data_IF_609537801791
#
_entry.id   IF_609537801791
#
_cell.length_a   1.000
_cell.length_b   1.000
_cell.length_c   1.000
_cell.angle_alpha   90.00
_cell.angle_beta   90.00
_cell.angle_gamma   90.00
#
_symmetry.space_group_name_H-M   'P 1'
#
loop_
_entity.id
_entity.type
_entity.pdbx_description
1 polymer ?
#
# COMPACT_ATOMS: atom_id res chain seq x y z
N UNK A 1 16.56 6.27 -24.55
CA UNK A 1 15.52 6.39 -24.13
C UNK A 1 15.00 7.75 -23.51
N UNK A 2 16.03 8.73 -23.24
CA UNK A 2 15.35 10.03 -22.52
C UNK A 2 16.04 10.97 -23.65
N UNK A 3 15.87 11.00 -24.80
CA UNK A 3 16.50 12.42 -25.69
C UNK A 3 15.64 13.62 -25.86
N UNK A 4 14.18 12.99 -25.49
CA UNK A 4 13.76 14.39 -25.30
C UNK A 4 13.59 15.19 -23.76
N UNK A 5 14.09 14.22 -22.89
CA UNK A 5 14.14 15.13 -21.49
C UNK A 5 14.91 16.51 -21.75
N UNK A 6 14.10 17.82 -21.01
CA UNK A 6 14.84 18.81 -20.47
C UNK A 6 15.26 18.93 -19.29
N UNK A 7 16.33 18.82 -18.40
CA UNK A 7 16.12 18.65 -17.27
C UNK A 7 16.69 20.73 -16.73
N UNK A 8 15.90 21.01 -15.92
CA UNK A 8 16.11 22.16 -15.11
C UNK A 8 16.64 22.20 -13.60
N UNK A 9 17.25 22.69 -13.20
CA UNK A 9 17.79 23.09 -11.77
C UNK A 9 16.85 23.70 -11.03
N UNK A 10 16.52 23.45 -9.49
CA UNK A 10 15.75 24.69 -8.77
C UNK A 10 17.28 24.14 -7.67
N UNK A 11 17.51 25.90 -7.48
CA UNK A 11 18.37 25.87 -6.28
C UNK A 11 19.43 27.12 -6.54
N UNK A 12 20.68 26.77 -5.69
CA UNK A 12 21.82 27.79 -5.87
C UNK A 12 22.56 27.94 -7.04
N UNK A 13 22.84 28.91 -7.85
CA UNK A 13 24.32 28.63 -8.84
C UNK A 13 25.00 28.21 -8.60
N UNK A 14 25.55 27.08 -9.74
CA UNK A 14 26.54 26.07 -9.47
C UNK A 14 27.03 26.13 -10.65
N UNK A 15 28.21 26.32 -11.40
CA UNK A 15 28.97 25.66 -12.90
C UNK A 15 28.04 24.83 -13.30
N UNK A 16 26.97 24.62 -14.52
CA UNK A 16 26.78 23.88 -14.74
C UNK A 16 26.16 24.33 -16.67
N UNK A 17 25.95 22.81 -17.28
CA UNK A 17 25.50 23.31 -18.68
C UNK A 17 24.18 23.71 -18.81
N UNK A 18 23.58 22.85 -17.63
CA UNK A 18 21.60 23.02 -17.55
C UNK A 18 21.33 24.44 -17.39
N UNK A 19 19.98 24.15 -16.89
CA UNK A 19 19.07 25.91 -16.93
C UNK A 19 19.24 24.95 -15.00
N UNK A 20 19.67 26.90 -15.11
CA UNK A 20 19.59 26.86 -13.21
C UNK A 20 17.79 27.53 -13.19
N UNK A 21 16.96 27.65 -12.73
CA UNK A 21 16.17 28.52 -11.86
C UNK A 21 16.25 28.78 -10.34
N UNK A 22 16.93 30.05 -10.58
CA UNK A 22 17.93 30.02 -9.06
C UNK A 22 16.74 29.92 -7.47
N UNK A 23 17.21 29.19 -6.42
CA UNK A 23 16.68 29.77 -5.57
C UNK A 23 17.82 29.47 -4.64
N UNK A 24 17.62 30.49 -3.19
CA UNK A 24 18.63 29.64 -2.04
C UNK A 24 18.39 29.82 -0.72
N UNK A 25 17.00 29.48 -1.01
CA UNK A 25 16.80 28.47 0.42
C UNK A 25 15.30 27.61 0.30
N UNK A 26 15.41 26.58 1.12
CA UNK A 26 14.09 25.64 0.71
C UNK A 26 13.20 26.48 0.65
N UNK A 27 12.16 27.35 1.58
CA UNK A 27 11.37 27.98 0.87
C UNK A 27 11.12 28.75 -0.05
N UNK A 28 12.08 28.91 -0.96
CA UNK A 28 12.59 29.52 -2.17
C UNK A 28 12.15 28.43 -2.98
N UNK A 29 12.29 27.68 -3.14
CA UNK A 29 12.78 26.16 -3.81
C UNK A 29 11.64 25.93 -3.92
N UNK A 30 10.67 25.60 -3.28
CA UNK A 30 9.63 25.24 -3.46
C UNK A 30 8.36 26.30 -3.89
N UNK A 31 8.35 27.37 -3.31
CA UNK A 31 7.76 28.10 -4.15
C UNK A 31 8.03 27.99 -5.63
N UNK A 32 9.70 28.50 -6.32
CA UNK A 32 9.99 28.60 -7.57
C UNK A 32 9.46 26.93 -8.25
N UNK A 33 9.31 26.09 -7.10
CA UNK A 33 8.83 24.66 -8.00
C UNK A 33 7.60 24.88 -8.82
N UNK A 34 6.69 25.14 -7.13
CA UNK A 34 5.28 25.38 -7.99
C UNK A 34 4.88 26.56 -8.97
N UNK A 35 6.05 27.40 -8.83
CA UNK A 35 5.48 28.84 -10.09
C UNK A 35 5.91 28.45 -11.50
N UNK A 36 7.24 27.62 -11.62
CA UNK A 36 7.67 26.51 -12.45
C UNK A 36 6.30 25.65 -13.16
N UNK A 37 5.94 24.77 -11.98
CA UNK A 37 4.59 23.82 -12.71
C UNK A 37 3.19 24.40 -13.11
N UNK A 38 3.01 25.95 -12.29
CA UNK A 38 2.01 26.47 -12.94
C UNK A 38 1.73 27.00 -13.69
N UNK A 39 3.14 27.67 -14.27
CA UNK A 39 3.14 28.21 -15.91
C UNK A 39 3.36 27.11 -16.88
N UNK A 40 3.81 26.09 -16.63
CA UNK A 40 3.82 24.83 -17.45
C UNK A 40 5.77 24.92 -18.17
N UNK A 41 6.87 25.59 -16.97
CA UNK A 41 7.72 26.01 -17.66
C UNK A 41 8.45 24.30 -17.38
N UNK A 42 8.35 23.87 -16.32
CA UNK A 42 8.23 22.64 -16.46
C UNK A 42 6.87 21.38 -15.90
N UNK A 43 6.58 20.02 -16.62
CA UNK A 43 5.66 19.14 -16.91
C UNK A 43 5.85 18.24 -15.54
N UNK A 44 6.84 18.26 -14.74
CA UNK A 44 7.35 17.49 -13.57
C UNK A 44 8.41 17.97 -12.42
N UNK A 45 8.27 17.44 -11.55
CA UNK A 45 9.40 17.85 -10.32
C UNK A 45 9.80 16.57 -9.35
N UNK A 46 11.20 16.48 -9.50
CA UNK A 46 11.79 15.61 -8.89
C UNK A 46 12.33 16.39 -7.16
N UNK A 47 12.11 16.42 -6.35
CA UNK A 47 12.22 16.78 -4.77
C UNK A 47 12.74 15.57 -3.68
N UNK A 48 13.60 15.93 -2.48
CA UNK A 48 13.74 15.26 -1.72
C UNK A 48 12.97 15.31 -0.29
N UNK A 49 11.69 16.18 -0.53
CA UNK A 49 10.57 16.21 0.28
C UNK A 49 9.70 17.47 -0.28
N UNK A 50 8.30 16.98 0.07
CA UNK A 50 7.19 17.83 -0.40
C UNK A 50 6.03 17.71 0.65
N UNK A 51 5.19 18.64 1.26
CA UNK A 51 4.24 18.53 1.85
C UNK A 51 3.03 18.12 1.18
N UNK A 52 3.03 16.85 1.10
CA UNK A 52 1.61 16.89 0.30
C UNK A 52 0.02 16.62 1.24
N UNK A 53 -0.66 17.43 0.75
CA UNK A 53 -1.94 17.57 1.34
C UNK A 53 -2.90 16.09 1.64
N UNK A 54 -3.63 15.87 2.38
CA UNK A 54 -4.20 14.50 2.66
C UNK A 54 -5.18 14.30 1.98
N UNK A 55 -5.14 12.95 1.03
CA UNK A 55 -5.91 12.45 0.17
C UNK A 55 -4.67 12.17 -0.99
N UNK A 56 -3.43 12.72 -0.57
CA UNK A 56 -2.15 12.43 -1.96
C UNK A 56 -1.24 11.32 -1.49
N UNK A 57 -0.62 10.89 -1.94
CA UNK A 57 0.55 9.55 -1.12
C UNK A 57 1.38 8.87 -2.41
N UNK A 58 2.19 8.75 -2.49
CA UNK A 58 3.11 8.75 -3.59
C UNK A 58 2.99 7.32 -3.91
N UNK A 59 3.54 6.24 -4.85
CA UNK A 59 3.86 5.55 -5.58
C UNK A 59 5.15 5.25 -5.97
N UNK A 60 5.90 4.49 -5.09
CA UNK A 60 7.27 4.38 -5.22
C UNK A 60 7.28 2.83 -6.67
N UNK A 61 8.50 2.94 -7.38
CA UNK A 61 8.86 1.95 -8.39
C UNK A 61 10.44 1.51 -7.84
N UNK A 62 10.13 -0.02 -7.44
CA UNK A 62 11.44 -0.55 -6.90
C UNK A 62 11.82 -1.59 -7.80
N UNK A 63 12.82 -2.64 -7.62
CA UNK A 63 13.14 -3.41 -8.38
C UNK A 63 13.17 -4.84 -7.62
N UNK A 64 12.10 -5.74 -8.14
CA UNK A 64 12.27 -7.03 -7.03
C UNK A 64 13.59 -7.69 -7.18
N UNK A 65 13.81 -8.04 -6.11
CA UNK A 65 15.41 -8.92 -5.63
C UNK A 65 15.57 -10.40 -6.18
N UNK A 66 14.49 -10.82 -6.55
CA UNK A 66 14.77 -12.60 -6.51
C UNK A 66 14.42 -12.81 -8.33
N UNK A 67 13.77 -11.92 -9.16
CA UNK A 67 13.50 -11.70 -10.58
C UNK A 67 14.01 -10.34 -11.23
N UNK A 68 13.87 -9.82 -10.45
CA UNK A 68 15.22 -8.22 -11.32
C UNK A 68 13.20 -7.29 -12.27
N UNK A 69 12.44 -7.76 -11.79
CA UNK A 69 11.03 -6.90 -11.97
C UNK A 69 10.64 -5.95 -11.71
N UNK A 70 10.14 -4.99 -12.38
CA UNK A 70 10.02 -3.69 -11.45
C UNK A 70 8.45 -3.69 -10.90
N UNK A 71 8.08 -3.48 -9.77
CA UNK A 71 7.23 -3.20 -9.19
C UNK A 71 7.20 -2.02 -8.23
N UNK A 72 5.56 -1.81 -8.17
CA UNK A 72 4.86 -0.24 -7.72
C UNK A 72 4.65 -0.34 -6.55
N UNK A 73 5.33 -0.27 -5.20
CA UNK A 73 4.35 0.06 -3.94
C UNK A 73 3.52 1.33 -4.28
N UNK A 74 2.71 1.09 -3.67
CA UNK A 74 1.08 1.59 -3.70
C UNK A 74 0.91 1.62 -1.99
N UNK A 75 1.22 2.72 -1.13
CA UNK A 75 1.41 4.03 -1.24
C UNK A 75 3.38 3.86 -0.31
N UNK A 76 4.52 5.14 -0.26
CA UNK A 76 5.00 5.05 0.11
C UNK A 76 6.04 6.33 0.63
N UNK A 77 5.23 7.18 0.69
CA UNK A 77 5.49 8.53 1.60
C UNK A 77 3.61 9.27 1.31
N UNK A 78 3.04 10.18 1.93
CA UNK A 78 1.77 10.83 2.23
C UNK A 78 0.79 10.27 2.87
N UNK A 79 -0.25 10.39 2.63
CA UNK A 79 -1.71 10.04 3.58
C UNK A 79 -3.22 10.08 2.79
N UNK A 80 -2.96 8.82 2.25
CA UNK A 80 -4.31 9.13 1.51
C UNK A 80 -5.79 9.24 2.06
N UNK A 81 -6.40 8.62 3.51
CA UNK A 81 -6.81 8.18 4.33
C UNK A 81 -6.06 8.58 5.99
N UNK A 82 -6.69 8.71 6.69
CA UNK A 82 -6.59 8.53 8.37
C UNK A 82 -7.14 7.03 8.77
N UNK A 83 -8.13 6.73 7.60
CA UNK A 83 -8.48 5.01 8.21
C UNK A 83 -7.52 4.31 7.23
N UNK A 84 -6.63 3.28 7.83
CA UNK A 84 -6.02 2.61 6.89
C UNK A 84 -6.50 1.83 6.03
N UNK A 85 -7.56 1.19 6.17
CA UNK A 85 -8.31 -0.11 5.41
C UNK A 85 -8.84 0.78 3.95
N UNK A 86 -9.01 2.02 3.85
CA UNK A 86 -9.91 3.22 2.93
C UNK A 86 -8.33 3.72 2.52
N UNK A 87 -7.32 3.97 3.29
CA UNK A 87 -6.16 5.02 2.63
C UNK A 87 -5.79 3.40 1.71
N UNK A 88 -5.79 1.96 2.12
CA UNK A 88 -5.15 1.08 0.92
C UNK A 88 -5.84 0.52 -0.23
N UNK A 89 -7.39 0.76 -0.01
CA UNK A 89 -8.34 0.95 -1.16
C UNK A 89 -7.74 2.16 -2.16
N UNK A 90 -7.95 3.13 -2.26
CA UNK A 90 -7.35 4.54 -2.27
C UNK A 90 -5.77 3.90 -2.87
N UNK A 91 -5.09 3.72 -2.21
CA UNK A 91 -3.73 3.37 -2.40
C UNK A 91 -3.73 2.32 -3.72
N UNK A 92 -4.23 1.54 -3.75
CA UNK A 92 -4.75 0.56 -5.02
C UNK A 92 -5.33 1.79 -6.29
N UNK A 93 -5.90 2.10 -6.02
CA UNK A 93 -6.23 2.95 -7.35
C UNK A 93 -4.96 3.70 -7.74
N UNK A 94 -4.08 4.05 -6.64
CA UNK A 94 -2.98 5.19 -6.97
C UNK A 94 -1.56 3.81 -7.97
N UNK A 95 -1.92 2.95 -7.33
CA UNK A 95 -0.94 2.30 -7.90
C UNK A 95 -1.46 2.06 -9.16
N UNK A 96 -2.44 1.36 -9.50
CA UNK A 96 -3.00 1.11 -10.92
C UNK A 96 -3.44 2.47 -11.92
N UNK A 97 -3.21 3.74 -11.58
CA UNK A 97 -3.19 4.96 -12.19
C UNK A 97 -1.88 5.16 -12.54
N UNK A 98 -0.65 5.06 -12.08
CA UNK A 98 0.56 5.16 -12.37
C UNK A 98 1.14 3.95 -12.79
N UNK A 99 0.75 2.46 -13.13
CA UNK A 99 1.30 1.22 -13.73
C UNK A 99 0.45 1.81 -15.13
N UNK A 100 -0.57 2.12 -15.21
CA UNK A 100 -1.39 2.89 -16.70
C UNK A 100 -0.21 3.59 -17.14
N UNK A 101 -0.09 4.80 -15.83
CA UNK A 101 0.92 5.90 -16.93
C UNK A 101 1.92 5.78 -17.43
N UNK A 102 2.79 4.47 -16.64
CA UNK A 102 4.05 3.90 -17.32
C UNK A 102 3.45 3.18 -18.45
N UNK A 103 2.78 2.57 -19.06
CA UNK A 103 2.78 2.08 -20.10
C UNK A 103 1.93 0.42 -19.54
N UNK A 104 1.68 0.10 -18.26
CA UNK A 104 0.87 -1.29 -18.25
C UNK A 104 -0.07 -1.21 -18.48
N UNK A 105 -0.72 -1.13 -19.54
CA UNK A 105 -2.50 -1.11 -20.05
C UNK A 105 -3.96 -2.18 -18.56
N UNK A 106 -2.89 -3.92 -18.50
CA UNK A 106 -4.27 -4.25 -16.92
C UNK A 106 -3.34 -4.59 -16.41
N UNK A 107 -2.95 -3.81 -15.69
CA UNK A 107 -1.56 -3.45 -14.13
C UNK A 107 -2.20 -4.59 -13.04
N UNK A 108 -1.48 -5.45 -13.03
CA UNK A 108 -1.95 -6.92 -11.97
C UNK A 108 -2.03 -6.34 -10.32
N UNK A 109 -2.72 -6.61 -9.31
CA UNK A 109 -2.68 -6.10 -8.51
C UNK A 109 -2.68 -7.18 -6.89
N UNK A 110 -1.50 -7.01 -6.11
CA UNK A 110 -1.40 -7.94 -5.56
C UNK A 110 -1.79 -6.73 -3.71
N UNK A 111 -2.09 -7.01 -2.56
CA UNK A 111 -2.70 -6.71 -1.91
C UNK A 111 -1.61 -7.13 -0.25
N UNK A 112 -0.48 -6.49 0.04
CA UNK A 112 0.45 -7.30 1.12
C UNK A 112 -0.89 -7.76 2.33
N UNK A 113 -0.02 -8.76 2.97
CA UNK A 113 -0.89 -9.26 4.09
C UNK A 113 -0.45 -8.44 5.15
N UNK A 114 -1.29 -7.56 5.18
CA UNK A 114 -0.88 -6.69 6.82
C UNK A 114 -2.59 -6.24 6.96
N UNK A 115 -2.46 -6.09 7.96
CA UNK A 115 -3.64 -5.92 9.22
C UNK A 115 -4.57 -4.89 8.22
N UNK A 116 -5.93 -5.00 8.27
CA UNK A 116 -6.86 -4.38 7.53
C UNK A 116 -6.67 -5.09 5.67
N UNK A 117 -6.02 -6.33 5.42
CA UNK A 117 -5.90 -6.47 4.16
C UNK A 117 -6.70 -7.08 3.14
N UNK A 118 -7.54 -8.25 4.04
CA UNK A 118 -9.04 -8.76 3.89
C UNK A 118 -10.19 -8.04 3.68
N UNK A 119 -10.18 -6.73 4.60
CA UNK A 119 -11.40 -5.87 4.29
C UNK A 119 -11.09 -5.02 3.18
N UNK A 120 -9.43 -4.50 2.72
CA UNK A 120 -9.46 -4.00 1.42
C UNK A 120 -9.73 -5.37 0.24
N UNK A 121 -9.26 -6.35 0.35
CA UNK A 121 -9.84 -7.81 -0.67
C UNK A 121 -11.04 -7.71 -0.82
N UNK A 122 -12.21 -7.78 0.14
CA UNK A 122 -13.37 -7.58 0.17
C UNK A 122 -14.33 -5.91 -0.54
N UNK A 123 -13.58 -5.13 -0.06
CA UNK A 123 -13.88 -4.20 -0.57
C UNK A 123 -13.54 -3.77 -2.08
N UNK A 124 -12.13 -4.24 -2.72
CA UNK A 124 -11.88 -3.98 -3.98
C UNK A 124 -12.57 -4.92 -4.61
N UNK A 125 -12.87 -6.38 -4.40
CA UNK A 125 -14.07 -7.20 -5.20
C UNK A 125 -15.25 -7.13 -5.50
N UNK A 126 -15.65 -5.77 -4.57
CA UNK A 126 -17.05 -5.26 -4.00
C UNK A 126 -16.87 -3.63 -5.47
N UNK A 127 -15.78 -3.46 -5.46
CA UNK A 127 -15.67 -2.82 -6.50
C UNK A 127 -15.73 -2.97 -8.23
N UNK A 128 -14.57 -4.16 -8.01
CA UNK A 128 -14.42 -5.03 -9.60
C UNK A 128 -15.83 -5.50 -9.65
N UNK A 129 -16.37 -5.68 -9.31
CA UNK A 129 -18.03 -6.37 -9.36
C UNK A 129 -19.16 -5.39 -9.71
N UNK A 130 -19.15 -4.27 -9.14
CA UNK A 130 -19.74 -3.02 -9.34
C UNK A 130 -19.56 -2.19 -10.93
N UNK A 131 -18.19 -2.70 -11.61
CA UNK A 131 -17.80 -2.61 -13.36
C UNK A 131 -16.57 -1.92 -13.19
N UNK A 132 -15.49 -1.27 -12.11
CA UNK A 132 -14.41 -0.83 -12.04
C UNK A 132 -13.25 -1.97 -12.11
N UNK A 133 -12.99 -2.71 -13.16
CA UNK A 133 -12.04 -3.84 -13.10
C UNK A 133 -10.87 -3.88 -13.26
N UNK A 134 -10.22 -4.60 -11.96
CA UNK A 134 -9.23 -4.83 -11.18
C UNK A 134 -8.61 -6.17 -11.82
N UNK A 135 -7.46 -6.28 -12.52
CA UNK A 135 -6.93 -7.51 -12.84
C UNK A 135 -5.78 -7.93 -11.06
N UNK A 136 -7.25 -8.44 -10.68
CA UNK A 136 -6.37 -9.36 -9.09
C UNK A 136 -4.93 -10.31 -9.35
N UNK A 137 -3.83 -10.14 -9.16
CA UNK A 137 -3.00 -10.88 -8.94
C UNK A 137 -3.01 -11.89 -8.11
N UNK A 138 -1.92 -13.15 -8.15
CA UNK A 138 -2.16 -13.99 -7.71
C UNK A 138 -0.90 -14.94 -7.26
N UNK A 139 -1.21 -14.76 -6.00
CA UNK A 139 0.12 -15.24 -4.87
C UNK A 139 0.60 -16.71 -5.26
N UNK A 140 1.72 -16.98 -5.63
CA UNK A 140 2.80 -18.45 -5.74
C UNK A 140 2.63 -19.44 -4.95
N UNK A 141 1.70 -19.44 -3.55
CA UNK A 141 1.15 -20.10 -2.83
C UNK A 141 0.03 -21.21 -3.63
N UNK A 142 -0.14 -22.66 -3.05
CA UNK A 142 -1.18 -23.40 -3.40
C UNK A 142 -2.90 -22.60 -3.66
N UNK A 143 -2.90 -21.97 -2.44
CA UNK A 143 -4.21 -21.48 -2.55
C UNK A 143 -4.51 -19.77 -3.06
N UNK A 144 -3.61 -20.08 -3.62
CA UNK A 144 -3.62 -18.52 -4.55
C UNK A 144 -3.94 -17.33 -3.67
N UNK A 145 -4.86 -16.35 -4.71
CA UNK A 145 -5.33 -15.31 -3.90
C UNK A 145 -4.53 -14.07 -4.01
N UNK A 146 -5.10 -12.86 -4.12
CA UNK A 146 -4.39 -11.19 -4.23
C UNK A 146 -4.15 -11.02 -2.63
N UNK A 147 -3.85 -12.09 -1.58
CA UNK A 147 -3.68 -11.12 -0.85
C UNK A 147 -2.36 -11.69 -0.46
N UNK A 148 -0.78 -11.32 -1.07
CA UNK A 148 0.51 -11.67 -1.12
C UNK A 148 1.71 -11.26 0.09
N UNK A 149 2.38 -12.48 0.56
CA UNK A 149 3.00 -12.49 1.27
C UNK A 149 5.05 -11.70 0.90
N UNK A 150 5.23 -11.28 1.73
CA UNK A 150 6.96 -11.55 1.63
C UNK A 150 7.47 -11.85 0.64
N UNK A 151 6.91 -13.16 0.05
CA UNK A 151 7.62 -14.18 -0.75
C UNK A 151 7.41 -13.32 -2.35
N UNK A 152 6.48 -13.11 -2.59
CA UNK A 152 5.53 -12.57 -3.91
C UNK A 152 5.99 -11.40 -3.83
N UNK A 153 6.23 -10.42 -2.89
CA UNK A 153 6.89 -8.85 -3.22
C UNK A 153 8.39 -9.04 -3.57
N UNK A 154 9.32 -10.34 -3.15
CA UNK A 154 10.32 -10.86 -3.57
C UNK A 154 10.58 -11.26 -5.04
N UNK A 155 9.42 -11.55 -5.69
CA UNK A 155 9.36 -12.25 -6.86
C UNK A 155 8.96 -11.29 -7.59
N UNK A 156 7.85 -10.45 -7.47
CA UNK A 156 6.96 -9.86 -8.35
C UNK A 156 5.96 -10.61 -9.15
N UNK A 157 5.51 -10.98 -7.95
CA UNK A 157 4.02 -11.18 -8.40
C UNK A 157 2.73 -11.27 -8.78
N UNK A 158 3.22 -9.48 -8.78
CA UNK A 158 2.24 -8.43 -9.37
C UNK A 158 3.06 -7.22 -9.80
N UNK A 159 2.32 -6.79 -10.83
CA UNK A 159 2.94 -5.24 -10.90
C UNK A 159 2.58 -4.11 -10.02
N UNK A 160 1.43 -4.10 -9.58
CA UNK A 160 1.23 -3.43 -8.08
C UNK A 160 0.95 -3.72 -6.99
N UNK A 161 1.97 -3.81 -5.38
CA UNK A 161 1.84 -4.17 -4.72
C UNK A 161 1.33 -2.90 -4.00
N UNK A 162 -0.21 -3.17 -3.23
CA UNK A 162 -0.91 -2.89 -2.38
C UNK A 162 -0.62 -2.64 -0.61
N UNK A 163 -0.07 -1.43 -0.23
CA UNK A 163 0.68 -1.63 1.23
C UNK A 163 -0.12 0.11 2.00
N UNK A 164 0.36 0.01 3.18
CA UNK A 164 -0.17 0.89 4.15
C UNK A 164 1.04 2.14 3.66
N UNK A 165 1.43 3.14 3.52
CA UNK A 165 2.21 4.00 3.77
C UNK A 165 3.89 3.94 4.23
N UNK A 166 3.78 3.62 5.56
CA UNK A 166 4.71 3.26 6.40
C UNK A 166 5.44 1.66 6.10
N UNK A 167 4.35 0.93 5.85
CA UNK A 167 4.98 -0.21 5.41
C UNK A 167 5.64 0.03 4.04
N UNK A 168 5.31 0.65 3.50
CA UNK A 168 5.34 1.00 1.72
C UNK A 168 6.77 1.71 2.04
N UNK A 169 7.09 2.29 2.49
CA UNK A 169 8.38 3.70 2.98
C UNK A 169 9.55 2.70 3.50
N UNK A 170 9.34 1.73 4.22
CA UNK A 170 10.46 0.59 4.76
C UNK A 170 10.60 0.07 3.53
N UNK A 171 9.44 -0.70 2.86
CA UNK A 171 10.28 -1.45 1.88
C UNK A 171 10.80 -0.68 0.79
N UNK A 172 10.47 0.23 0.20
CA UNK A 172 11.43 1.47 -0.43
C UNK A 172 13.04 1.54 -0.14
N UNK A 173 12.98 1.89 1.17
CA UNK A 173 14.33 1.62 1.73
C UNK A 173 15.36 0.38 1.55
N UNK A 174 14.51 -1.10 2.24
CA UNK A 174 15.09 -1.96 2.16
C UNK A 174 15.49 -2.31 0.82
N UNK A 175 14.71 -2.24 -0.56
CA UNK A 175 14.76 -3.02 -1.54
C UNK A 175 15.97 -2.19 -2.30
N UNK A 176 15.73 -0.75 -2.16
CA UNK A 176 16.65 0.23 -3.03
C UNK A 176 17.85 0.05 -2.23
N UNK A 177 18.54 -0.26 -1.09
CA UNK A 177 19.81 0.25 0.05
C UNK A 177 20.28 -1.71 0.67
N UNK A 178 19.51 -2.54 0.22
CA UNK A 178 19.83 -4.10 1.22
C UNK A 178 21.58 -4.33 0.15
N UNK A 179 21.83 -3.61 -0.46
CA UNK A 179 23.48 -3.74 -0.74
C UNK A 179 24.34 -3.20 -0.33
N UNK A 180 23.67 -2.15 0.45
CA UNK A 180 24.76 -0.68 0.45
C UNK A 180 24.62 -0.43 1.93
N UNK A 181 23.72 -1.30 3.09
CA UNK A 181 23.30 -1.39 4.44
C UNK A 181 22.65 -0.24 4.88
N UNK A 182 21.75 0.77 4.14
CA UNK A 182 21.14 1.48 4.19
C UNK A 182 21.47 2.41 3.96
N UNK A 183 22.23 3.29 4.18
CA UNK A 183 23.08 4.43 3.83
C UNK A 183 23.24 5.07 2.94
N UNK A 184 22.86 3.92 1.18
CA UNK A 184 22.80 4.77 -0.02
C UNK A 184 21.73 4.36 -0.69
N UNK A 185 20.95 4.42 -1.46
CA UNK A 185 19.75 3.76 -2.13
C UNK A 185 20.55 3.68 -3.97
N UNK A 186 20.82 2.32 -4.27
CA UNK A 186 21.51 2.40 -5.20
C UNK A 186 20.15 1.59 -6.44
N UNK A 187 19.02 1.34 -6.29
CA UNK A 187 18.26 0.47 -6.98
C UNK A 187 17.26 0.95 -6.94
N UNK A 188 16.09 0.80 -8.49
CA UNK A 188 14.94 1.41 -8.24
C UNK A 188 14.63 3.15 -8.43
N UNK A 189 13.89 3.63 -8.74
CA UNK A 189 13.06 4.81 -8.87
C UNK A 189 12.64 5.97 -8.34
N UNK A 190 13.20 5.60 -7.09
CA UNK A 190 12.59 6.18 -5.78
C UNK A 190 11.10 6.34 -5.33
N UNK A 191 10.87 7.08 -4.47
CA UNK A 191 9.15 6.81 -4.03
C UNK A 191 8.45 7.65 -4.23
N UNK A 192 9.01 8.09 -5.81
CA UNK A 192 7.64 8.09 -7.18
C UNK A 192 6.61 9.48 -7.03
N UNK A 193 5.61 9.54 -7.67
CA UNK A 193 4.60 10.60 -7.80
C UNK A 193 3.70 10.22 -6.60
N UNK A 194 3.36 11.58 -6.15
CA UNK A 194 2.01 11.96 -5.15
C UNK A 194 0.64 11.75 -6.12
N UNK A 195 0.17 11.00 -6.06
CA UNK A 195 -1.18 10.65 -6.75
C UNK A 195 -2.53 10.52 -5.69
N UNK A 196 -3.52 11.67 -6.19
CA UNK A 196 -4.68 11.85 -5.74
C UNK A 196 -5.95 12.57 -6.37
N UNK A 197 -6.88 12.78 -6.21
CA UNK A 197 -7.91 12.55 -7.03
C UNK A 197 -7.91 14.23 -7.36
N UNK A 198 -7.68 15.16 -6.35
CA UNK A 198 -7.91 16.76 -6.31
C UNK A 198 -6.37 17.31 -6.92
N UNK A 199 -5.36 16.23 -7.23
CA UNK A 199 -3.95 16.67 -6.91
C UNK A 199 -3.64 16.65 -8.80
N UNK A 200 -3.34 17.75 -9.30
CA UNK A 200 -2.81 18.15 -10.57
C UNK A 200 -1.33 18.09 -10.79
N UNK A 201 -0.44 17.99 -9.80
CA UNK A 201 0.92 18.43 -10.31
C UNK A 201 1.78 17.17 -10.18
N UNK A 202 2.86 16.76 -11.14
CA UNK A 202 3.76 15.94 -11.10
C UNK A 202 4.75 15.79 -10.31
N UNK A 203 4.71 15.23 -8.74
CA UNK A 203 5.55 15.57 -7.99
C UNK A 203 6.10 14.81 -7.46
N UNK A 204 7.72 14.27 -7.97
CA UNK A 204 8.02 12.73 -7.28
C UNK A 204 8.98 12.84 -5.97
N UNK A 205 9.51 12.16 -4.76
CA UNK A 205 9.83 12.06 -4.03
C UNK A 205 11.45 11.00 -4.25
N UNK A 206 12.10 11.52 -3.71
CA UNK A 206 13.41 10.85 -3.23
C UNK A 206 14.29 10.67 -1.63
N UNK A 207 15.07 10.00 -1.55
CA UNK A 207 15.72 10.13 -0.58
C UNK A 207 16.61 10.86 -0.51
N UNK A 208 16.92 11.36 0.63
CA UNK A 208 18.18 12.14 0.82
C UNK A 208 19.62 11.38 0.63
N UNK A 209 19.28 9.75 0.99
CA UNK A 209 20.59 8.90 0.62
C UNK A 209 20.25 8.18 -1.01
N UNK A 210 19.23 8.29 -1.71
CA UNK A 210 19.25 8.05 -3.13
C UNK A 210 20.40 8.90 -3.62
N UNK A 211 21.16 8.01 -4.65
CA UNK A 211 22.50 7.94 -5.20
C UNK A 211 21.94 8.10 -6.48
N UNK A 212 23.34 8.80 -7.28
CA UNK A 212 22.84 9.21 -8.89
C UNK A 212 22.18 7.96 -9.92
N UNK A 213 22.20 6.61 -9.75
CA UNK A 213 21.37 5.87 -10.47
C UNK A 213 19.88 6.13 -10.02
N UNK A 214 19.54 6.35 -8.87
CA UNK A 214 18.20 6.33 -8.50
C UNK A 214 17.57 7.40 -9.05
N UNK A 215 18.53 8.90 -8.51
CA UNK A 215 17.91 9.96 -9.31
C UNK A 215 17.99 9.87 -10.70
N UNK A 216 18.89 9.55 -11.48
CA UNK A 216 18.55 9.61 -12.83
C UNK A 216 17.27 8.18 -13.22
N UNK A 217 16.84 7.72 -12.86
CA UNK A 217 15.93 6.93 -12.74
C UNK A 217 14.23 7.53 -12.45
N UNK A 218 14.38 8.54 -11.37
CA UNK A 218 13.60 9.42 -11.07
C UNK A 218 12.91 10.12 -11.86
N UNK A 219 14.44 10.70 -12.61
CA UNK A 219 13.34 12.27 -13.65
C UNK A 219 13.26 10.69 -14.75
N UNK A 220 13.98 10.01 -15.25
CA UNK A 220 12.74 9.02 -16.23
C UNK A 220 11.89 8.83 -16.15
N UNK A 221 11.39 8.61 -14.90
CA UNK A 221 9.54 7.89 -14.23
C UNK A 221 8.62 9.18 -14.45
N UNK A 222 9.67 10.32 -14.13
CA UNK A 222 8.86 11.86 -14.47
C UNK A 222 8.49 11.87 -15.43
N UNK A 223 9.20 11.88 -16.62
CA UNK A 223 9.09 12.10 -17.67
C UNK A 223 7.79 11.27 -18.35
N UNK A 224 8.55 9.90 -18.54
CA UNK A 224 7.36 8.67 -18.87
C UNK A 224 6.05 9.06 -17.99
N UNK A 225 5.76 9.18 -16.84
CA UNK A 225 4.40 9.94 -16.45
C UNK A 225 3.65 10.99 -16.73
N UNK A 226 4.58 11.89 -17.23
CA UNK A 226 4.25 13.25 -18.63
C UNK A 226 3.84 12.42 -19.63
N UNK A 227 4.68 12.33 -20.23
CA UNK A 227 4.17 11.24 -21.86
C UNK A 227 2.91 10.41 -21.19
N UNK A 228 2.75 9.33 -20.04
CA UNK A 228 1.48 8.88 -19.95
C UNK A 228 0.06 9.45 -19.50
N UNK A 229 0.48 10.76 -19.85
CA UNK A 229 -0.61 11.53 -19.40
C UNK A 229 -1.28 11.78 -17.45
N UNK A 230 -0.65 11.45 -16.44
CA UNK A 230 -0.87 10.65 -15.50
C UNK A 230 -2.06 11.61 -15.05
N UNK A 231 -1.81 13.08 -15.12
CA UNK A 231 -2.94 13.98 -15.05
C UNK A 231 -4.39 13.60 -15.41
N UNK A 232 -4.37 13.35 -16.89
CA UNK A 232 -5.89 12.55 -17.37
C UNK A 232 -6.16 11.27 -16.95
N UNK A 233 -5.35 10.71 -16.71
CA UNK A 233 -5.78 9.07 -15.79
C UNK A 233 -5.99 9.34 -14.57
N UNK A 234 -5.30 9.89 -13.55
CA UNK A 234 -5.87 10.06 -12.46
C UNK A 234 -7.52 10.16 -12.77
N UNK A 235 -7.82 11.61 -13.37
CA UNK A 235 -9.33 12.06 -13.42
C UNK A 235 -10.19 10.99 -14.08
N UNK A 236 -9.58 10.26 -15.15
CA UNK A 236 -10.52 8.80 -15.82
C UNK A 236 -10.59 7.77 -14.70
N UNK A 237 -9.88 7.51 -13.81
CA UNK A 237 -9.73 6.11 -13.18
C UNK A 237 -10.27 6.54 -12.03
N UNK A 238 -10.26 7.85 -11.37
CA UNK A 238 -11.23 7.82 -10.25
C UNK A 238 -12.35 7.86 -10.92
N UNK A 239 -12.88 8.60 -11.76
CA UNK A 239 -14.35 8.58 -12.00
C UNK A 239 -14.87 7.37 -12.29
N UNK A 240 -14.03 6.24 -13.08
CA UNK A 240 -14.15 4.85 -13.34
C UNK A 240 -14.76 4.54 -12.09
N UNK A 241 -14.25 4.33 -10.82
CA UNK A 241 -14.41 3.82 -9.77
C UNK A 241 -15.27 4.83 -9.02
N UNK A 242 -15.48 6.10 -8.97
CA UNK A 242 -17.03 6.67 -8.07
C UNK A 242 -17.91 5.89 -8.96
N UNK A 243 -18.17 5.91 -10.55
CA UNK A 243 -19.14 5.31 -11.18
C UNK A 243 -19.28 3.58 -11.00
N UNK A 244 -18.53 3.20 -9.94
CA UNK A 244 -18.68 1.62 -9.43
C UNK A 244 -18.95 2.14 -7.95
N UNK A 245 -19.25 2.95 -7.46
CA UNK A 245 -19.36 3.34 -6.13
C UNK A 245 -18.74 3.00 -5.20
N UNK A 246 -17.65 3.16 -5.40
CA UNK A 246 -16.43 3.74 -4.62
C UNK A 246 -16.59 4.28 -3.28
N UNK A 247 -17.18 5.44 -3.17
CA UNK A 247 -17.81 6.44 -2.06
C UNK A 247 -19.06 5.35 -1.04
N UNK A 248 -19.28 4.53 -1.67
CA UNK A 248 -20.60 4.41 -0.79
C UNK A 248 -19.85 2.90 -0.12
N UNK A 249 -18.77 2.48 -0.97
CA UNK A 249 -18.02 0.99 -0.06
C UNK A 249 -17.17 1.93 0.44
N UNK A 250 -16.30 3.10 0.82
CA UNK A 250 -16.02 3.50 1.92
C UNK A 250 -16.82 4.12 3.01
N UNK A 251 -18.09 4.71 2.65
CA UNK A 251 -18.71 4.88 3.71
C UNK A 251 -19.16 3.60 4.81
N UNK A 252 -19.42 2.33 3.86
CA UNK A 252 -19.84 1.58 4.74
C UNK A 252 -18.37 0.63 5.50
N UNK A 253 -17.31 1.04 5.45
CA UNK A 253 -16.56 0.64 6.63
C UNK A 253 -16.19 0.89 6.87
N UNK A 254 -16.33 2.55 7.29
CA UNK A 254 -16.02 3.32 8.21
C UNK A 254 -17.56 3.22 9.42
N UNK A 255 -18.78 2.97 8.59
CA UNK A 255 -19.90 2.70 9.71
C UNK A 255 -19.28 1.23 10.43
N UNK A 256 -19.01 -0.09 10.29
CA UNK A 256 -18.82 -0.61 10.38
C UNK A 256 -17.76 -0.88 11.58
N UNK A 257 -16.59 0.43 11.84
CA UNK A 257 -16.09 0.43 12.95
C UNK A 257 -16.10 1.20 14.02
N UNK A 258 -17.69 1.69 14.35
CA UNK A 258 -18.17 2.02 15.44
C UNK A 258 -19.06 1.47 15.96
N UNK A 259 -19.35 -0.14 16.19
CA UNK A 259 -19.48 -0.91 17.30
C UNK A 259 -18.93 -0.69 18.62
N UNK A 260 -19.90 -0.06 19.68
CA UNK A 260 -19.24 -0.10 20.99
C UNK A 260 -18.30 -1.41 21.59
N UNK A 261 -17.69 -1.05 22.26
CA UNK A 261 -16.96 -2.59 23.09
C UNK A 261 -17.50 -2.15 24.16
N UNK A 262 -18.41 -3.54 23.87
CA UNK A 262 -18.98 -4.19 25.59
C UNK A 262 -17.96 -4.76 26.14
N UNK A 263 -17.71 -3.96 27.69
CA UNK A 263 -16.54 -4.39 28.38
C UNK A 263 -16.95 -5.84 28.81
N UNK A 264 -16.13 -7.08 28.29
CA UNK A 264 -16.53 -8.08 28.51
C UNK A 264 -15.50 -8.33 30.19
N UNK A 265 -16.17 -9.36 30.81
CA UNK A 265 -15.93 -9.23 31.62
C UNK A 265 -14.85 -11.18 31.78
N UNK A 266 -13.36 -10.98 31.93
CA UNK A 266 -12.80 -12.01 31.79
C UNK A 266 -13.36 -13.22 32.66
N UNK A 267 -13.37 -14.54 32.26
CA UNK A 267 -13.87 -15.65 33.18
C UNK A 267 -12.58 -15.86 33.83
N UNK A 268 -12.89 -16.89 34.75
CA UNK A 268 -11.94 -17.73 35.81
C UNK A 268 -10.73 -18.26 35.02
N UNK A 269 -9.52 -17.87 35.24
CA UNK A 269 -8.52 -18.69 35.08
C UNK A 269 -8.39 -19.79 34.93
N UNK A 270 -7.68 -20.35 33.93
CA UNK A 270 -7.66 -21.98 33.17
C UNK A 270 -6.21 -22.23 33.15
N UNK A 271 -5.58 -23.86 32.82
CA UNK A 271 -4.51 -23.84 32.25
C UNK A 271 -4.84 -24.37 30.64
N UNK A 272 -4.36 -23.56 30.01
CA UNK A 272 -4.90 -23.44 28.32
C UNK A 272 -3.17 -24.28 27.75
N UNK A 273 -4.14 -25.43 27.50
CA UNK A 273 -3.35 -26.88 26.63
C UNK A 273 -3.67 -27.22 25.02
N UNK A 274 -5.19 -26.61 24.88
CA UNK A 274 -5.38 -26.74 23.87
C UNK A 274 -5.27 -25.50 22.76
N UNK A 275 -4.63 -25.44 21.36
CA UNK A 275 -4.71 -24.40 20.56
C UNK A 275 -5.31 -24.64 19.50
N UNK A 276 -5.74 -23.43 18.91
CA UNK A 276 -6.70 -23.01 17.82
C UNK A 276 -6.20 -22.15 16.76
N UNK A 277 -5.69 -23.23 15.40
CA UNK A 277 -5.40 -21.98 14.41
C UNK A 277 -6.18 -21.48 13.16
N UNK A 278 -5.46 -21.02 12.64
CA UNK A 278 -6.45 -20.27 10.94
C UNK A 278 -7.49 -19.26 11.80
N UNK A 279 -6.77 -18.94 12.60
CA UNK A 279 -7.58 -17.41 13.29
C UNK A 279 -6.47 -16.34 12.63
N UNK A 280 -7.16 -14.89 12.12
CA UNK A 280 -6.63 -13.69 12.01
C UNK A 280 -6.03 -13.20 12.91
N UNK A 281 -4.83 -12.45 12.71
CA UNK A 281 -4.45 -11.97 13.97
C UNK A 281 -4.86 -10.56 14.83
N UNK A 282 -6.01 -10.27 13.51
CA UNK A 282 -6.72 -8.98 13.51
C UNK A 282 -8.02 -9.52 14.28
N UNK A 283 -8.40 -10.86 14.26
CA UNK A 283 -9.80 -11.33 14.97
C UNK A 283 -9.22 -11.94 16.37
N UNK A 284 -7.96 -11.83 16.45
CA UNK A 284 -7.38 -12.86 17.77
C UNK A 284 -8.08 -12.22 19.12
N UNK A 285 -8.08 -10.89 19.50
CA UNK A 285 -8.59 -10.30 20.49
C UNK A 285 -9.75 -10.36 20.47
N UNK A 286 -10.66 -9.96 19.98
CA UNK A 286 -11.89 -10.42 19.11
C UNK A 286 -12.74 -11.72 19.58
N UNK A 287 -12.14 -12.61 19.09
CA UNK A 287 -12.06 -14.39 18.92
C UNK A 287 -12.33 -14.86 20.50
N UNK A 288 -10.79 -14.14 21.47
CA UNK A 288 -10.69 -14.12 23.17
C UNK A 288 -11.93 -13.51 23.27
N UNK A 289 -12.71 -12.46 23.41
CA UNK A 289 -13.65 -11.57 23.43
C UNK A 289 -14.86 -12.55 23.76
N UNK A 290 -15.17 -13.21 22.45
CA UNK A 290 -16.48 -13.86 22.10
C UNK A 290 -16.61 -15.00 22.88
N UNK A 291 -15.34 -15.71 23.01
CA UNK A 291 -15.23 -16.86 24.36
C UNK A 291 -15.42 -16.47 25.36
N UNK A 292 -14.90 -14.96 25.75
CA UNK A 292 -15.17 -14.46 27.60
C UNK A 292 -16.79 -14.63 27.59
N UNK A 293 -17.45 -14.00 26.69
CA UNK A 293 -18.88 -13.64 26.78
C UNK A 293 -19.48 -14.95 26.77
N UNK A 294 -18.80 -16.15 26.50
CA UNK A 294 -19.38 -17.39 26.78
C UNK A 294 -19.01 -18.42 27.32
N UNK A 295 -18.32 -17.19 28.57
CA UNK A 295 -17.81 -18.03 29.65
C UNK A 295 -16.92 -18.72 29.52
N UNK A 296 -16.10 -19.24 28.33
CA UNK A 296 -14.85 -19.79 28.00
C UNK A 296 -13.39 -19.33 28.37
N UNK A 297 -13.06 -19.28 29.09
CA UNK A 297 -11.24 -18.85 29.50
C UNK A 297 -10.35 -19.14 27.96
N UNK A 298 -10.15 -18.37 27.22
CA UNK A 298 -8.96 -17.95 26.28
C UNK A 298 -7.99 -16.97 26.62
N UNK A 299 -6.84 -17.52 25.97
CA UNK A 299 -5.59 -17.02 25.91
C UNK A 299 -5.37 -16.39 24.36
N UNK A 300 -4.31 -15.13 23.56
CA UNK A 300 -4.48 -14.85 22.36
C UNK A 300 -2.72 -15.89 22.43
N UNK A 301 -1.98 -16.37 21.51
CA UNK A 301 -1.03 -16.97 21.32
C UNK A 301 -0.20 -16.77 19.63
N UNK A 302 1.03 -16.84 19.48
CA UNK A 302 1.24 -17.27 18.63
C UNK A 302 2.25 -18.30 18.10
N UNK A 303 1.75 -19.30 17.37
CA UNK A 303 2.07 -20.23 16.82
C UNK A 303 3.09 -20.63 15.54
N UNK A 304 3.83 -21.61 15.32
CA UNK A 304 4.42 -21.56 14.50
C UNK A 304 4.26 -20.91 13.07
N UNK A 305 2.70 -21.35 12.63
CA UNK A 305 2.16 -21.16 11.73
C UNK A 305 1.39 -19.72 11.38
N UNK A 306 1.32 -19.37 12.51
CA UNK A 306 0.35 -18.02 12.68
C UNK A 306 0.08 -17.90 14.22
N UNK A 307 -1.23 -17.01 13.92
CA UNK A 307 -2.07 -16.35 15.57
C UNK A 307 -2.93 -17.59 16.15
N UNK A 308 -2.97 -18.17 17.17
CA UNK A 308 -3.30 -18.81 17.94
C UNK A 308 -4.48 -18.90 18.98
N UNK A 309 -5.64 -19.45 19.35
CA UNK A 309 -6.37 -18.75 20.38
C UNK A 309 -6.00 -20.39 21.22
N UNK A 310 -5.55 -19.73 22.63
CA UNK A 310 -5.12 -21.36 23.32
C UNK A 310 -6.42 -21.14 24.91
N UNK A 311 -6.68 -22.34 24.50
CA UNK A 311 -8.31 -23.01 25.84
C UNK A 311 -7.82 -24.18 26.41
N UNK A 312 -8.34 -24.40 27.31
CA UNK A 312 -8.37 -25.78 28.11
C UNK A 312 -8.43 -26.78 27.34
N UNK A 313 -8.07 -28.18 27.42
CA UNK A 313 -8.48 -29.37 26.28
C UNK A 313 -9.72 -29.05 26.46
N UNK A 314 -11.19 -29.55 28.01
CA UNK A 314 -12.07 -29.67 28.29
C UNK A 314 -13.12 -28.48 27.68
N UNK A 315 -12.51 -27.05 27.08
CA UNK A 315 -13.32 -26.41 26.37
C UNK A 315 -13.17 -26.60 24.59
N UNK A 316 -12.03 -27.18 24.24
CA UNK A 316 -11.43 -27.10 22.76
C UNK A 316 -12.67 -27.46 22.15
N UNK A 317 -13.05 -28.25 21.80
CA UNK A 317 -14.61 -28.52 21.01
C UNK A 317 -15.38 -27.15 21.31
N UNK A 318 -15.82 -26.88 22.25
CA UNK A 318 -17.10 -25.91 22.64
C UNK A 318 -16.07 -24.16 21.69
N UNK A 319 -15.22 -24.02 22.25
CA UNK A 319 -14.40 -22.92 21.68
C UNK A 319 -14.41 -22.93 19.95
N UNK A 320 -14.17 -23.88 19.19
CA UNK A 320 -14.27 -24.00 17.86
C UNK A 320 -15.57 -23.87 17.60
N UNK A 321 -16.55 -24.52 18.14
CA UNK A 321 -17.62 -24.50 17.88
C UNK A 321 -18.04 -23.01 17.59
N UNK A 322 -17.91 -22.20 19.06
CA UNK A 322 -18.18 -20.66 18.95
C UNK A 322 -17.58 -19.65 18.20
N UNK A 323 -16.45 -20.12 17.98
CA UNK A 323 -15.22 -19.65 16.99
C UNK A 323 -15.91 -19.88 15.31
N UNK A 324 -16.83 -21.01 15.22
CA UNK A 324 -17.00 -21.30 13.79
C UNK A 324 -18.37 -20.38 13.64
N UNK A 325 -19.25 -20.63 14.63
CA UNK A 325 -20.35 -19.58 14.69
C UNK A 325 -20.27 -18.00 14.46
N UNK A 326 -18.92 -17.50 15.25
CA UNK A 326 -18.81 -16.08 14.77
C UNK A 326 -17.80 -15.83 13.66
N UNK A 327 -17.53 -16.77 12.83
CA UNK A 327 -16.95 -16.92 11.69
C UNK A 327 -15.65 -16.59 11.82
N UNK A 328 -15.21 -16.69 12.67
CA UNK A 328 -13.14 -16.73 13.46
C UNK A 328 -12.26 -17.61 12.60
N UNK A 329 -13.23 -18.61 12.66
CA UNK A 329 -12.63 -20.16 11.95
C UNK A 329 -13.13 -20.50 10.69
N UNK A 330 -12.04 -20.71 9.55
CA UNK A 330 -12.87 -21.40 8.15
C UNK A 330 -13.58 -22.27 8.58
N UNK A 331 -14.53 -22.76 7.81
CA UNK A 331 -15.52 -23.95 7.86
C UNK A 331 -14.20 -24.75 7.08
N UNK A 332 -14.17 -26.17 7.85
CA UNK A 332 -13.35 -26.99 6.60
C UNK A 332 -14.71 -27.86 6.88
N UNK A 333 -14.62 -27.56 4.76
CA UNK A 333 -15.80 -28.45 4.44
C UNK A 333 -15.76 -29.87 4.85
N UNK A 334 -16.38 -30.53 5.87
CA UNK A 334 -16.21 -31.95 6.11
C UNK A 334 -16.39 -32.47 4.67
N UNK A 335 -15.36 -34.08 4.23
CA UNK A 335 -15.05 -34.89 3.35
C UNK A 335 -15.41 -34.51 1.88
N UNK A 336 -14.35 -34.83 1.21
CA UNK A 336 -14.14 -35.41 0.50
C UNK A 336 -12.98 -35.83 -0.04
#
# INVERSE_FOLDING_TARGET
DNTDLKVVLIGPKIETSLEIAEANSENDMFAKMEELLEKGEIDACVTMHYNFPIGVATVGKAITPGLGKDVYLATTTGTASANRVEAMIKNTLYGIITAKAMGIVDPSVGILNLDGSRQVEIALKKLNANGYKINFGNSARADGGCVMRGNDLLSGSSDVMVTDTLTGNLMMKILSSFTTGGNYESSGDGYGPGIGENFDKIILILSRASGVPVVANAIGYAGKLVKGRLTDMVKEEFKKARDAGLENILIELTKESVKPEKKVIMPDKEVVTGQISGIDIMDLESAVQVLWQETVYAESGMGCTGPIVLVSEKNLTRAISILKKNNFVATEAEDC
#
